data_IF_119021382113
#
_entry.id   IF_119021382113
#
_cell.length_a   1.000
_cell.length_b   1.000
_cell.length_c   1.000
_cell.angle_alpha   90.00
_cell.angle_beta   90.00
_cell.angle_gamma   90.00
#
_symmetry.space_group_name_H-M   'P 1'
#
loop_
_entity.id
_entity.type
_entity.pdbx_description
1 polymer ?
#
# COMPACT_ATOMS: atom_id res chain seq x y z
N UNK A 1 -13.39 -6.34 11.71
CA UNK A 1 -12.55 -5.14 12.44
C UNK A 1 -11.53 -4.91 11.63
N UNK A 2 -11.39 -3.95 10.82
CA UNK A 2 -9.50 -3.64 10.31
C UNK A 2 -9.22 -3.11 10.79
N UNK A 3 -7.68 -3.35 10.32
CA UNK A 3 -6.48 -3.01 11.11
C UNK A 3 -5.92 -1.48 11.31
N UNK A 4 -6.73 -1.15 9.84
CA UNK A 4 -6.46 0.66 9.54
C UNK A 4 -7.45 1.60 9.31
N UNK A 5 -7.42 2.72 9.18
CA UNK A 5 -8.47 3.55 8.84
C UNK A 5 -8.29 3.89 7.15
N UNK A 6 -9.36 3.74 6.22
CA UNK A 6 -9.13 3.93 5.12
C UNK A 6 -10.44 4.62 4.41
N UNK A 7 -10.52 5.29 2.99
CA UNK A 7 -10.88 5.79 2.78
C UNK A 7 -12.58 4.82 1.63
N UNK A 8 -13.85 5.58 1.24
CA UNK A 8 -14.78 4.46 0.54
C UNK A 8 -14.09 4.35 -0.40
N UNK A 9 -13.09 5.42 -1.35
CA UNK A 9 -12.45 4.83 -2.50
C UNK A 9 -11.90 3.49 -2.18
N UNK A 10 -11.49 3.28 -1.03
CA UNK A 10 -10.37 2.09 -0.52
C UNK A 10 -11.24 0.70 -0.66
N UNK A 11 -12.43 1.24 -0.46
CA UNK A 11 -13.51 0.07 0.07
C UNK A 11 -13.98 -0.04 -1.26
N UNK A 12 -13.92 0.86 -2.41
CA UNK A 12 -14.88 -0.23 -3.36
C UNK A 12 -13.37 -0.35 -4.47
N UNK A 13 -12.35 0.15 -4.49
CA UNK A 13 -10.71 -0.57 -5.22
C UNK A 13 -11.00 -2.40 -4.58
N UNK A 14 -10.85 -2.20 -3.68
CA UNK A 14 -10.80 -3.64 -2.89
C UNK A 14 -11.96 -4.92 -3.44
N UNK A 15 -12.77 -4.41 -4.30
CA UNK A 15 -13.48 -5.43 -4.38
C UNK A 15 -13.35 -5.27 -5.68
N UNK A 16 -11.98 -5.59 -6.83
CA UNK A 16 -11.42 -5.39 -8.07
C UNK A 16 -10.79 -6.95 -7.56
N UNK A 17 -11.24 -7.98 -8.87
CA UNK A 17 -10.60 -8.86 -8.59
C UNK A 17 -9.04 -8.80 -8.48
N UNK A 18 -8.36 -7.84 -8.94
CA UNK A 18 -7.13 -8.56 -8.92
C UNK A 18 -6.36 -7.40 -7.59
N UNK A 19 -7.41 -6.62 -6.45
CA UNK A 19 -6.97 -6.20 -5.38
C UNK A 19 -7.85 -7.09 -4.31
N UNK A 20 -8.59 -7.87 -4.68
CA UNK A 20 -9.27 -8.61 -3.35
C UNK A 20 -8.32 -9.64 -2.75
N UNK A 21 -7.60 -9.99 -3.15
CA UNK A 21 -6.35 -10.88 -2.82
C UNK A 21 -5.57 -10.16 -1.73
N UNK A 22 -5.44 -9.10 -1.77
CA UNK A 22 -4.30 -8.11 -0.86
C UNK A 22 -5.02 -8.12 0.83
N UNK A 23 -3.67 -8.64 1.38
CA UNK A 23 -4.59 -8.66 2.97
C UNK A 23 -4.08 -7.61 3.49
N UNK A 24 -5.17 -7.45 4.74
CA UNK A 24 -5.22 -6.44 5.62
C UNK A 24 -3.71 -6.54 6.03
N UNK A 25 -3.06 -7.63 6.83
CA UNK A 25 -1.61 -7.75 7.11
C UNK A 25 -0.75 -7.06 6.50
N UNK A 26 -0.36 -7.82 5.12
CA UNK A 26 0.18 -6.91 3.98
C UNK A 26 0.44 -5.61 3.95
N UNK A 27 -0.67 -4.79 4.05
CA UNK A 27 -1.13 -3.51 4.29
C UNK A 27 -0.35 -2.74 5.61
N UNK A 28 -0.54 -3.30 6.31
CA UNK A 28 -0.24 -3.12 7.65
C UNK A 28 1.29 -2.94 7.77
N UNK A 29 2.06 -4.36 7.34
CA UNK A 29 3.06 -4.28 7.15
C UNK A 29 4.10 -3.06 6.81
N UNK A 30 3.46 -2.82 5.15
CA UNK A 30 3.71 -1.34 4.18
C UNK A 30 4.12 -0.57 5.49
N UNK A 31 2.90 -0.57 5.86
CA UNK A 31 2.81 0.96 6.76
C UNK A 31 3.72 1.12 7.84
N UNK A 32 4.21 0.07 8.19
CA UNK A 32 5.04 0.16 9.59
C UNK A 32 6.49 -0.02 9.04
N UNK A 33 6.90 -1.00 8.10
CA UNK A 33 8.00 -1.30 7.82
C UNK A 33 8.38 -0.72 5.93
N UNK A 34 8.31 0.40 5.71
CA UNK A 34 8.51 0.57 4.26
C UNK A 34 9.80 0.20 4.07
N UNK A 35 10.14 0.15 2.89
CA UNK A 35 11.47 -0.19 2.36
C UNK A 35 11.55 1.36 1.33
N UNK A 36 10.43 2.24 1.17
CA UNK A 36 10.66 3.36 0.43
C UNK A 36 9.36 4.12 0.59
N UNK A 37 9.71 5.64 0.44
CA UNK A 37 8.33 6.44 0.88
C UNK A 37 8.62 7.42 0.13
N UNK A 38 7.43 7.70 -0.78
CA UNK A 38 7.54 9.10 -1.39
C UNK A 38 6.57 9.71 -1.04
N UNK A 39 6.53 11.27 -1.63
CA UNK A 39 4.73 11.60 -0.73
C UNK A 39 4.57 12.61 -2.51
N UNK A 40 3.53 12.54 -2.62
CA UNK A 40 2.56 13.38 -3.99
C UNK A 40 3.02 14.61 -3.96
N UNK A 41 2.47 15.60 -5.06
CA UNK A 41 2.31 16.83 -4.78
C UNK A 41 0.91 17.38 -4.32
N UNK A 42 0.18 16.37 -4.01
CA UNK A 42 -1.42 16.72 -3.66
C UNK A 42 -1.62 16.47 -1.97
N UNK A 43 -0.08 16.07 -1.35
CA UNK A 43 0.36 15.51 0.39
C UNK A 43 -0.16 13.99 0.03
N UNK A 44 -0.58 13.21 -0.52
CA UNK A 44 -0.52 11.75 -0.58
C UNK A 44 0.79 11.05 -0.32
N UNK A 45 0.86 10.35 0.55
CA UNK A 45 2.18 9.45 0.53
C UNK A 45 2.10 8.32 0.06
N UNK A 46 2.96 7.67 -0.28
CA UNK A 46 3.25 6.44 -1.37
C UNK A 46 4.55 5.43 -0.38
N UNK A 47 4.12 4.06 -0.38
CA UNK A 47 5.14 3.44 0.85
C UNK A 47 4.90 2.53 -0.08
N UNK A 48 6.05 1.40 0.21
CA UNK A 48 6.07 0.53 -0.52
C UNK A 48 7.20 -0.74 0.25
N UNK A 49 6.66 -2.30 0.31
CA UNK A 49 7.41 -3.10 0.73
C UNK A 49 7.52 -4.40 -0.08
N UNK A 50 8.36 -5.29 0.12
CA UNK A 50 8.12 -6.21 -0.20
C UNK A 50 7.48 -7.06 0.32
N UNK A 51 6.55 -8.26 0.02
CA UNK A 51 5.74 -8.99 0.79
C UNK A 51 6.10 -10.66 -0.08
N UNK A 52 6.97 -11.52 0.73
CA UNK A 52 7.38 -12.60 0.95
C UNK A 52 5.96 -13.45 0.57
N UNK A 53 5.09 -13.24 1.60
CA UNK A 53 4.31 -14.27 1.24
C UNK A 53 3.04 -14.45 -0.21
N UNK A 54 3.58 -13.05 -0.95
CA UNK A 54 2.97 -12.96 -2.60
C UNK A 54 3.76 -13.59 -3.35
N UNK A 55 4.58 -13.73 -3.41
CA UNK A 55 5.94 -13.98 -4.76
C UNK A 55 6.95 -12.95 -4.39
N UNK A 56 6.90 -12.41 -3.29
CA UNK A 56 8.47 -11.36 -3.07
C UNK A 56 7.79 -9.92 -3.68
N UNK A 57 6.54 -10.04 -4.00
CA UNK A 57 5.90 -8.57 -4.95
C UNK A 57 6.03 -7.39 -3.83
N UNK A 58 6.13 -6.51 -4.39
CA UNK A 58 6.37 -5.05 -4.05
C UNK A 58 4.29 -4.90 -3.99
N UNK A 59 4.50 -4.55 -2.64
CA UNK A 59 3.13 -3.27 -2.79
C UNK A 59 3.14 -2.36 -2.11
N UNK A 60 2.33 -1.50 -2.97
CA UNK A 60 2.33 -0.05 -2.80
C UNK A 60 1.19 0.57 -1.62
N UNK A 61 0.91 0.93 -1.10
CA UNK A 61 -0.10 1.91 -0.36
C UNK A 61 0.01 3.23 -0.47
N UNK A 62 -0.59 3.67 -0.53
CA UNK A 62 -1.33 5.01 -1.21
C UNK A 62 -2.00 5.70 0.30
N UNK A 63 -1.28 6.71 0.98
CA UNK A 63 -1.80 6.59 2.14
C UNK A 63 -2.48 8.38 2.17
N UNK A 64 -3.20 9.05 2.58
CA UNK A 64 -3.85 10.43 2.82
C UNK A 64 -2.48 11.26 3.76
N UNK A 65 -2.44 12.62 3.26
CA UNK A 65 -1.63 13.16 4.09
C UNK A 65 -1.46 13.11 5.30
N UNK A 66 -2.68 12.77 6.01
CA UNK A 66 -2.57 12.37 7.65
C UNK A 66 -1.19 11.32 8.04
N UNK A 67 -0.99 10.41 6.63
CA UNK A 67 -0.17 9.73 7.43
C UNK A 67 -0.84 8.18 7.58
N UNK A 68 -1.99 7.86 7.43
CA UNK A 68 -3.01 7.11 8.87
C UNK A 68 -3.87 6.27 7.48
N UNK A 69 -4.70 7.12 7.24
CA UNK A 69 -5.83 6.92 5.89
C UNK A 69 -5.55 6.28 4.64
N UNK A 70 -5.45 4.79 4.69
CA UNK A 70 -5.45 4.30 3.45
C UNK A 70 -6.21 4.21 2.05
N UNK A 71 -5.20 5.06 1.11
CA UNK A 71 -6.65 5.39 0.47
C UNK A 71 -6.61 4.23 -0.96
N UNK A 72 -5.38 3.68 -1.00
CA UNK A 72 -5.41 2.92 -2.55
C UNK A 72 -4.45 1.65 -1.98
N UNK A 73 -4.13 0.25 -2.45
CA UNK A 73 -3.01 -0.88 -2.87
C UNK A 73 -2.94 -1.59 -3.44
N UNK A 74 -2.22 -1.46 -4.09
CA UNK A 74 -1.69 -2.47 -5.22
C UNK A 74 -0.33 -3.24 -5.48
N UNK A 75 -0.19 -4.09 -6.27
CA UNK A 75 0.98 -4.88 -5.89
C UNK A 75 1.54 -3.97 -7.73
N UNK A 76 2.86 -3.21 -7.58
CA UNK A 76 3.57 -2.14 -8.62
C UNK A 76 4.67 -3.40 -9.24
N UNK A 77 4.60 -3.51 -10.34
CA UNK A 77 5.39 -3.93 -10.93
C UNK A 77 6.19 -3.38 -11.09
N UNK A 78 6.64 -2.54 -11.10
CA UNK A 78 7.09 -1.58 -11.43
C UNK A 78 8.67 -0.70 -10.77
N UNK A 79 8.13 -1.00 -9.31
CA UNK A 79 8.84 -0.37 -8.60
C UNK A 79 9.95 -1.11 -8.48
N UNK A 80 11.48 -0.42 -8.06
CA UNK A 80 12.69 -1.09 -7.81
C UNK A 80 12.93 -0.20 -6.81
N UNK A 81 13.97 -1.45 -6.04
CA UNK A 81 14.70 -0.91 -4.62
C UNK A 81 16.22 -0.85 -5.23
N UNK A 82 16.06 1.09 -4.57
CA UNK A 82 17.65 1.69 -5.08
C UNK A 82 18.44 1.25 -4.56
N UNK A 83 19.33 0.56 -5.21
CA UNK A 83 20.81 0.62 -4.07
C UNK A 83 22.02 1.06 -4.99
N UNK A 84 21.77 1.80 -3.58
CA UNK A 84 22.95 2.71 -3.85
C UNK A 84 24.51 1.99 -3.70
#
# INVERSE_FOLDING_TARGET
MLLFKHTAYFDHMRTRPDRAMIRDEWIVYVIRYPVHEARQTDGRIRRWARIADAGDRYLRVVLLPDGETVHNAFFDRNFRETTS
#
